data_IF_814085419441
#
_entry.id   IF_814085419441
#
_cell.length_a   1.000
_cell.length_b   1.000
_cell.length_c   1.000
_cell.angle_alpha   90.00
_cell.angle_beta   90.00
_cell.angle_gamma   90.00
#
_symmetry.space_group_name_H-M   'P 1'
#
loop_
_entity.id
_entity.type
_entity.pdbx_description
1 polymer ?
#
# COMPACT_ATOMS: atom_id res chain seq x y z
N UNK A 1 -10.26 -31.04 -14.18
CA UNK A 1 -9.89 -32.15 -14.03
C UNK A 1 -9.20 -33.02 -15.05
N UNK A 2 -9.66 -32.18 -16.09
CA UNK A 2 -8.78 -33.56 -17.47
C UNK A 2 -7.20 -33.06 -17.77
N UNK A 3 -6.98 -31.49 -17.62
CA UNK A 3 -5.92 -31.20 -17.88
C UNK A 3 -4.74 -30.71 -16.23
N UNK A 4 -5.86 -30.77 -15.02
CA UNK A 4 -5.13 -31.26 -13.64
C UNK A 4 -6.18 -31.66 -12.52
N UNK A 5 -5.91 -32.76 -12.40
CA UNK A 5 -6.76 -33.71 -11.47
C UNK A 5 -6.42 -33.80 -10.09
N UNK A 6 -5.07 -33.39 -9.42
CA UNK A 6 -4.81 -32.94 -8.36
C UNK A 6 -5.43 -31.89 -7.47
N UNK A 7 -5.97 -31.02 -8.37
CA UNK A 7 -6.81 -30.04 -7.43
C UNK A 7 -8.20 -29.53 -7.52
N UNK A 8 -8.54 -29.62 -6.37
CA UNK A 8 -10.13 -29.11 -6.17
C UNK A 8 -10.56 -27.62 -7.27
N UNK A 9 -11.39 -28.08 -8.27
CA UNK A 9 -11.48 -26.36 -8.76
C UNK A 9 -12.72 -25.53 -8.12
N UNK A 10 -12.34 -24.10 -7.78
CA UNK A 10 -13.16 -23.59 -7.51
C UNK A 10 -13.89 -22.40 -8.39
N UNK A 11 -14.70 -22.14 -8.24
CA UNK A 11 -15.78 -21.00 -9.15
C UNK A 11 -15.86 -19.60 -8.03
N UNK A 12 -15.49 -18.52 -8.37
CA UNK A 12 -15.33 -17.40 -7.96
C UNK A 12 -16.78 -16.45 -8.85
N UNK A 13 -17.65 -16.11 -7.54
CA UNK A 13 -19.11 -15.42 -8.26
C UNK A 13 -20.24 -16.58 -8.03
N UNK A 14 -19.89 -17.81 -7.69
CA UNK A 14 -20.71 -18.32 -7.64
C UNK A 14 -22.37 -18.63 -7.33
N UNK A 15 -22.42 -17.54 -6.37
CA UNK A 15 -24.36 -17.34 -6.42
C UNK A 15 -24.87 -16.94 -7.60
N UNK A 16 -24.19 -16.54 -8.43
CA UNK A 16 -24.99 -15.93 -9.16
C UNK A 16 -25.15 -16.78 -10.78
N UNK A 17 -26.62 -17.45 -10.91
CA UNK A 17 -26.90 -18.43 -11.70
C UNK A 17 -27.14 -19.85 -11.68
N UNK A 18 -27.08 -20.49 -9.92
CA UNK A 18 -27.06 -21.51 -9.52
C UNK A 18 -25.61 -22.26 -9.93
N UNK A 19 -24.28 -21.46 -10.66
CA UNK A 19 -23.13 -22.39 -10.52
C UNK A 19 -22.23 -22.80 -9.70
N UNK A 20 -22.56 -22.67 -8.39
CA UNK A 20 -22.09 -22.89 -7.39
C UNK A 20 -21.67 -24.22 -7.49
N UNK A 21 -22.78 -25.47 -7.65
CA UNK A 21 -22.47 -26.87 -8.01
C UNK A 21 -21.82 -27.08 -9.28
N UNK A 22 -21.07 -26.68 -10.10
CA UNK A 22 -20.30 -26.76 -11.04
C UNK A 22 -18.83 -26.93 -11.11
N UNK A 23 -18.67 -26.50 -9.75
CA UNK A 23 -17.20 -26.81 -9.14
C UNK A 23 -17.20 -27.83 -7.80
N UNK A 24 -15.70 -27.91 -7.41
CA UNK A 24 -16.20 -28.67 -6.42
C UNK A 24 -15.96 -27.83 -4.96
N UNK A 25 -15.86 -26.40 -5.58
CA UNK A 25 -15.62 -25.66 -4.26
C UNK A 25 -16.60 -24.39 -4.56
N UNK A 26 -17.41 -23.68 -3.86
CA UNK A 26 -18.20 -22.35 -3.97
C UNK A 26 -17.42 -21.10 -3.49
N UNK A 27 -16.97 -20.10 -4.28
CA UNK A 27 -16.91 -18.88 -4.06
C UNK A 27 -17.92 -17.93 -4.16
N UNK A 28 -18.14 -17.27 -2.70
CA UNK A 28 -19.10 -16.36 -2.63
C UNK A 28 -18.17 -15.28 -2.92
N UNK A 29 -18.81 -14.24 -3.30
CA UNK A 29 -18.19 -12.98 -4.23
C UNK A 29 -19.15 -12.03 -3.75
N UNK A 30 -18.98 -10.59 -2.80
CA UNK A 30 -19.59 -9.13 -2.77
C UNK A 30 -21.24 -9.50 -2.36
N UNK A 31 -22.34 -9.53 -2.64
CA UNK A 31 -23.67 -9.79 -2.58
C UNK A 31 -23.80 -11.30 -2.09
N UNK A 32 -23.40 -12.26 -2.40
CA UNK A 32 -22.90 -13.91 -2.44
C UNK A 32 -22.36 -14.28 -1.10
N UNK A 33 -21.64 -13.52 -0.41
CA UNK A 33 -20.72 -12.96 0.41
C UNK A 33 -21.67 -13.31 1.93
N UNK A 34 -23.08 -12.82 1.52
CA UNK A 34 -23.43 -12.25 2.85
C UNK A 34 -24.04 -13.89 2.63
N UNK A 35 -23.62 -14.79 2.51
CA UNK A 35 -24.68 -16.23 2.67
C UNK A 35 -24.51 -16.69 4.27
N UNK A 36 -25.50 -17.05 4.98
CA UNK A 36 -25.49 -17.51 6.40
C UNK A 36 -26.01 -18.40 6.85
N UNK A 37 -26.50 -19.44 5.56
CA UNK A 37 -26.69 -20.86 6.17
C UNK A 37 -25.75 -21.76 5.20
N UNK A 38 -25.73 -23.08 5.61
CA UNK A 38 -24.77 -23.75 5.11
C UNK A 38 -25.57 -24.09 3.67
N UNK A 39 -24.40 -24.17 3.06
CA UNK A 39 -25.11 -24.50 1.49
C UNK A 39 -25.30 -26.19 0.88
N UNK A 40 -24.09 -26.49 1.97
CA UNK A 40 -23.88 -28.44 1.71
C UNK A 40 -23.17 -28.75 1.18
N UNK A 41 -22.24 -28.08 0.82
CA UNK A 41 -21.02 -28.29 0.21
C UNK A 41 -19.53 -27.43 0.28
N UNK A 42 -18.22 -27.62 0.31
CA UNK A 42 -17.26 -26.73 0.35
C UNK A 42 -17.26 -25.52 -0.52
N UNK A 43 -16.96 -24.05 0.58
CA UNK A 43 -17.29 -22.90 0.05
C UNK A 43 -16.59 -22.43 0.88
N UNK A 44 -16.37 -20.84 0.29
CA UNK A 44 -15.54 -19.79 0.90
C UNK A 44 -16.45 -18.49 0.81
N UNK A 45 -15.75 -17.42 0.82
CA UNK A 45 -16.06 -15.87 0.85
C UNK A 45 -14.71 -15.67 -0.12
N UNK A 46 -14.79 -15.54 -1.84
CA UNK A 46 -13.96 -15.13 -3.07
C UNK A 46 -13.75 -13.93 -2.26
N UNK A 47 -14.70 -12.94 -2.30
CA UNK A 47 -14.47 -11.92 -2.27
C UNK A 47 -15.31 -11.07 -1.31
N UNK A 48 -14.86 -9.83 -0.28
CA UNK A 48 -15.94 -8.90 0.50
C UNK A 48 -15.28 -8.34 1.32
N UNK A 49 -15.90 -6.86 1.00
CA UNK A 49 -15.36 -6.05 1.98
C UNK A 49 -15.46 -4.51 0.66
N UNK A 50 -14.36 -4.32 -0.34
CA UNK A 50 -14.64 -3.30 -1.19
C UNK A 50 -14.81 -2.14 -0.59
N UNK A 51 -14.62 -1.65 0.50
CA UNK A 51 -14.80 -0.60 1.16
C UNK A 51 -13.40 0.76 0.99
N UNK A 52 -13.48 1.65 0.22
CA UNK A 52 -13.03 2.55 -0.57
C UNK A 52 -12.13 3.14 1.36
N UNK A 53 -10.70 3.35 1.60
CA UNK A 53 -10.11 3.35 2.76
C UNK A 53 -8.95 4.36 2.40
N UNK A 54 -8.28 5.95 3.10
CA UNK A 54 -7.70 6.52 3.01
C UNK A 54 -6.59 6.70 4.44
N UNK A 55 -6.01 7.38 4.66
CA UNK A 55 -5.57 8.25 5.87
C UNK A 55 -5.03 9.74 5.73
N UNK A 56 -5.85 10.46 6.72
CA UNK A 56 -7.03 9.74 8.13
C UNK A 56 -8.36 9.37 7.23
N UNK A 57 -8.70 8.37 7.59
CA UNK A 57 -9.87 8.06 7.03
C UNK A 57 -11.16 7.32 7.63
N UNK A 58 -12.36 7.11 7.61
CA UNK A 58 -13.36 6.90 7.90
C UNK A 58 -13.46 5.26 7.29
N UNK A 59 -12.65 4.28 7.55
CA UNK A 59 -13.24 2.95 7.58
C UNK A 59 -14.22 2.67 8.93
N UNK A 60 -15.66 2.47 8.17
CA UNK A 60 -16.12 1.63 8.59
C UNK A 60 -16.55 0.27 8.24
N UNK A 61 -15.99 -0.65 8.49
CA UNK A 61 -16.46 -1.73 7.91
C UNK A 61 -17.75 -2.36 8.01
N UNK A 62 -18.17 -3.05 6.71
CA UNK A 62 -19.13 -2.76 5.82
C UNK A 62 -19.72 -4.61 6.86
N UNK A 63 -18.95 -4.47 7.96
CA UNK A 63 -18.88 -6.45 8.32
C UNK A 63 -20.04 -6.22 9.77
N UNK A 64 -20.58 -5.55 9.55
CA UNK A 64 -21.90 -6.03 10.70
C UNK A 64 -22.82 -6.39 10.39
N UNK A 65 -22.66 -6.89 9.16
CA UNK A 65 -24.06 -8.34 8.51
C UNK A 65 -23.59 -9.27 8.79
N UNK A 66 -22.62 -9.87 9.83
CA UNK A 66 -21.71 -11.20 10.08
C UNK A 66 -20.83 -11.87 9.02
N UNK A 67 -20.68 -11.05 7.86
CA UNK A 67 -19.71 -11.97 7.18
C UNK A 67 -18.24 -12.78 7.70
N UNK A 68 -18.15 -11.57 8.71
CA UNK A 68 -16.70 -12.23 9.32
C UNK A 68 -17.38 -13.27 10.37
N UNK A 69 -18.40 -13.43 10.77
CA UNK A 69 -18.66 -14.36 11.88
C UNK A 69 -18.12 -15.76 11.62
N UNK A 70 -17.39 -16.65 12.30
CA UNK A 70 -17.02 -17.47 12.12
C UNK A 70 -18.45 -18.68 11.73
N UNK A 71 -18.61 -19.22 10.93
CA UNK A 71 -19.46 -20.48 10.51
C UNK A 71 -18.92 -21.76 10.18
N UNK A 72 -18.77 -22.65 10.97
CA UNK A 72 -18.07 -23.70 11.02
C UNK A 72 -18.20 -24.74 9.28
N UNK A 73 -19.03 -24.05 8.50
CA UNK A 73 -19.53 -24.56 7.22
C UNK A 73 -18.74 -23.83 6.12
N UNK A 74 -18.07 -22.44 6.59
CA UNK A 74 -16.92 -21.79 5.50
C UNK A 74 -15.96 -21.77 5.96
N UNK A 75 -15.01 -22.55 4.47
CA UNK A 75 -13.84 -22.73 4.69
C UNK A 75 -12.73 -21.23 5.47
N UNK A 76 -13.12 -20.42 4.69
CA UNK A 76 -12.92 -18.98 5.08
C UNK A 76 -13.27 -17.79 3.99
N UNK A 77 -12.78 -16.12 4.31
CA UNK A 77 -12.97 -15.45 3.66
C UNK A 77 -11.55 -14.58 3.02
N UNK A 78 -11.94 -13.96 1.94
CA UNK A 78 -10.55 -13.17 1.12
C UNK A 78 -11.33 -11.35 1.20
N UNK A 79 -11.25 -10.89 2.24
CA UNK A 79 -11.06 -9.80 2.10
C UNK A 79 -10.36 -8.76 0.58
N UNK A 80 -11.78 -8.18 0.09
CA UNK A 80 -11.02 -6.96 -1.03
C UNK A 80 -11.31 -5.95 -0.66
N UNK A 81 -9.62 -5.48 -0.75
CA UNK A 81 -8.30 -5.89 -1.13
C UNK A 81 -7.05 -5.58 -0.01
N UNK A 82 -5.93 -6.32 -0.32
CA UNK A 82 -4.84 -6.24 0.25
C UNK A 82 -4.14 -4.77 0.30
N UNK A 83 -3.99 -4.15 -0.89
CA UNK A 83 -3.16 -3.22 -1.79
C UNK A 83 -4.36 -2.47 -2.52
N UNK A 84 -4.16 -0.91 -2.56
CA UNK A 84 -4.31 -0.13 -3.76
C UNK A 84 -3.88 -1.03 -5.28
N UNK A 85 -4.68 -0.49 -5.86
CA UNK A 85 -4.46 -1.29 -7.32
C UNK A 85 -4.67 -0.50 -8.43
N UNK A 86 -4.59 -0.35 -9.61
CA UNK A 86 -4.63 0.42 -10.52
C UNK A 86 -5.66 0.39 -11.54
N UNK A 87 -6.87 0.05 -10.55
CA UNK A 87 -8.39 0.70 -11.30
C UNK A 87 -8.78 1.91 -11.59
N UNK A 88 -9.10 1.86 -12.65
CA UNK A 88 -9.53 3.37 -13.52
C UNK A 88 -11.14 3.87 -13.37
N UNK A 89 -11.40 2.32 -12.63
CA UNK A 89 -13.04 2.55 -12.88
C UNK A 89 -13.79 3.29 -11.19
N UNK A 90 -13.82 4.68 -11.05
CA UNK A 90 -14.33 5.23 -9.66
C UNK A 90 -13.15 5.35 -8.85
N UNK A 91 -14.02 5.13 -7.57
CA UNK A 91 -13.07 4.64 -6.62
C UNK A 91 -12.36 3.02 -6.08
N UNK A 92 -12.63 2.99 -7.14
CA UNK A 92 -12.38 1.04 -7.38
C UNK A 92 -10.92 0.27 -6.88
N UNK A 93 -9.89 1.70 -7.05
CA UNK A 93 -8.54 1.83 -6.82
C UNK A 93 -8.38 1.75 -5.52
N UNK A 94 -8.88 2.55 -4.63
CA UNK A 94 -9.01 2.93 -3.19
C UNK A 94 -9.49 2.17 -2.15
N UNK A 95 -9.53 0.84 -2.46
CA UNK A 95 -9.86 -0.20 -1.51
C UNK A 95 -9.20 -1.29 -0.98
N UNK A 96 -7.74 -0.67 -1.32
CA UNK A 96 -6.60 -1.59 -0.37
C UNK A 96 -6.74 -1.40 1.08
N UNK A 97 -6.00 -2.01 2.46
CA UNK A 97 -6.16 -2.27 3.66
C UNK A 97 -4.31 -1.22 3.46
N UNK A 98 -3.22 -1.15 2.66
CA UNK A 98 -2.19 -0.26 2.23
C UNK A 98 -2.25 0.25 1.07
N UNK A 99 -1.58 1.49 0.88
CA UNK A 99 -1.72 2.03 -0.50
C UNK A 99 -0.62 1.70 -1.35
N UNK A 100 -0.91 3.03 -2.13
CA UNK A 100 0.46 3.05 -3.16
C UNK A 100 1.65 3.09 -2.67
N UNK A 101 2.00 3.45 -1.30
CA UNK A 101 3.42 4.03 -1.01
C UNK A 101 3.62 2.74 -0.18
N UNK A 102 2.82 2.07 -0.01
CA UNK A 102 2.93 0.42 0.94
C UNK A 102 2.89 1.39 2.38
N UNK A 103 2.09 2.52 2.79
CA UNK A 103 1.67 2.59 3.90
C UNK A 103 0.57 2.35 4.26
N UNK A 104 0.19 1.71 5.82
CA UNK A 104 -0.91 1.02 6.19
C UNK A 104 -1.89 2.27 6.28
N UNK A 105 -3.48 1.67 6.01
CA UNK A 105 -4.92 2.77 5.87
C UNK A 105 -5.50 2.23 7.13
N UNK A 106 -6.59 2.69 8.09
CA UNK A 106 -7.37 2.59 8.71
C UNK A 106 -8.11 1.64 8.69
N UNK A 107 -8.32 1.04 7.42
CA UNK A 107 -8.99 -0.88 7.18
C UNK A 107 -7.56 -1.43 8.37
N UNK A 108 -6.35 -1.53 8.20
CA UNK A 108 -5.17 -2.40 8.40
C UNK A 108 -5.50 -2.15 9.90
N UNK A 109 -5.17 -1.01 10.34
CA UNK A 109 -5.23 -0.75 11.51
C UNK A 109 -6.43 -1.31 12.54
N UNK A 110 -7.44 -1.21 11.70
CA UNK A 110 -9.10 -1.85 12.29
C UNK A 110 -9.11 -3.60 12.30
N UNK A 111 -8.25 -3.93 11.55
CA UNK A 111 -7.82 -5.46 11.97
C UNK A 111 -6.86 -5.86 12.40
N UNK A 112 -5.87 -5.20 12.65
CA UNK A 112 -4.56 -5.37 13.36
C UNK A 112 -5.34 -5.18 15.08
N UNK A 113 -6.65 -4.15 15.68
CA UNK A 113 -6.82 -4.16 17.05
C UNK A 113 -7.95 -5.02 17.09
N UNK A 114 -8.87 -5.30 15.96
CA UNK A 114 -9.92 -6.48 16.45
C UNK A 114 -8.95 -7.72 16.32
N UNK A 115 -7.90 -7.99 15.66
CA UNK A 115 -7.63 -9.79 15.54
C UNK A 115 -7.12 -9.90 16.18
N UNK A 116 -5.60 -8.64 16.82
CA UNK A 116 -4.30 -9.07 17.20
C UNK A 116 -4.31 -7.83 19.04
N UNK A 117 -5.47 -7.42 18.93
CA UNK A 117 -5.42 -6.23 20.16
C UNK A 117 -4.40 -5.13 20.22
N UNK A 118 -3.77 -4.97 18.79
CA UNK A 118 -2.87 -4.34 18.93
C UNK A 118 -3.70 -2.66 18.19
N UNK A 119 -3.24 -2.03 19.18
CA UNK A 119 -4.12 -0.11 18.99
C UNK A 119 -3.63 -0.02 17.45
N UNK A 120 -4.68 1.08 17.01
CA UNK A 120 -4.27 2.00 16.41
C UNK A 120 -3.03 3.24 16.55
N UNK A 121 -2.41 3.39 15.42
CA UNK A 121 -1.21 5.32 16.27
C UNK A 121 -2.75 5.76 15.89
N UNK A 122 -2.19 6.99 16.93
CA UNK A 122 -3.50 8.43 17.09
C UNK A 122 -3.37 8.92 14.99
N UNK A 123 -3.73 9.39 14.66
CA UNK A 123 -4.09 10.14 13.39
C UNK A 123 -3.17 11.61 13.59
N UNK A 124 -2.77 12.22 12.89
CA UNK A 124 -2.25 13.30 12.66
C UNK A 124 -3.12 14.46 13.37
N UNK A 125 -2.71 15.55 13.63
CA UNK A 125 -3.35 16.53 13.95
C UNK A 125 -3.41 17.95 13.54
N UNK A 126 -4.11 18.91 13.34
CA UNK A 126 -3.74 20.05 12.68
C UNK A 126 -3.08 20.52 13.13
N UNK A 127 -2.00 21.17 12.66
CA UNK A 127 -0.73 22.29 12.94
C UNK A 127 0.36 22.03 11.44
N UNK A 128 1.21 22.75 12.28
CA UNK A 128 2.41 23.18 11.73
C UNK A 128 3.57 22.43 11.97
N UNK A 129 4.38 21.56 10.80
CA UNK A 129 5.77 21.01 11.00
C UNK A 129 6.44 21.49 11.80
N UNK A 130 7.53 21.18 12.58
CA UNK A 130 8.81 21.95 13.63
C UNK A 130 9.81 20.76 13.29
N UNK A 131 9.68 19.50 12.98
CA UNK A 131 10.22 18.21 12.50
C UNK A 131 9.74 17.71 11.53
N UNK A 132 11.26 17.01 10.85
CA UNK A 132 10.88 15.65 10.28
C UNK A 132 11.26 14.47 10.72
N UNK A 133 10.70 13.60 10.83
CA UNK A 133 11.36 12.40 10.67
C UNK A 133 11.49 11.56 9.24
N UNK A 134 12.64 11.05 9.29
CA UNK A 134 12.82 9.91 8.11
C UNK A 134 13.64 8.32 8.48
N UNK A 135 13.19 7.56 8.09
CA UNK A 135 13.19 6.42 8.89
C UNK A 135 13.03 5.51 6.93
N UNK A 136 13.88 4.48 7.56
CA UNK A 136 14.14 3.28 6.49
C UNK A 136 13.73 1.65 7.17
N UNK A 137 12.91 0.92 5.80
CA UNK A 137 13.05 -0.62 7.24
C UNK A 137 14.32 -1.21 6.82
N UNK A 138 15.16 -1.02 5.74
CA UNK A 138 16.40 -1.41 6.43
C UNK A 138 17.53 -0.39 5.89
N UNK A 139 18.62 -0.26 6.52
CA UNK A 139 20.09 0.30 6.28
C UNK A 139 20.57 -0.07 5.61
N UNK A 140 20.78 -0.84 5.47
CA UNK A 140 21.37 -2.01 4.27
C UNK A 140 20.58 -2.68 3.08
N UNK A 141 21.69 -2.49 1.64
CA UNK A 141 20.90 -2.97 0.48
C UNK A 141 22.69 -3.83 0.04
N UNK A 142 22.08 -4.56 -1.17
CA UNK A 142 22.73 -4.80 -1.91
C UNK A 142 22.39 -4.15 -3.82
N UNK A 143 23.30 -4.28 -4.50
CA UNK A 143 23.30 -3.41 -5.45
C UNK A 143 22.91 -4.36 -6.07
N UNK A 144 22.30 -6.20 -6.22
CA UNK A 144 21.82 -6.68 -7.38
C UNK A 144 20.46 -6.81 -8.19
N UNK A 145 20.18 -5.00 -7.66
CA UNK A 145 18.74 -4.90 -8.38
C UNK A 145 17.38 -5.65 -7.60
N UNK A 146 17.64 -6.82 -7.04
CA UNK A 146 16.15 -7.04 -6.12
C UNK A 146 15.94 -6.82 -4.68
N UNK A 147 16.47 -5.68 -4.29
CA UNK A 147 16.22 -4.89 -3.04
C UNK A 147 16.06 -3.23 -2.94
N UNK A 148 15.21 -3.20 -2.67
CA UNK A 148 14.47 -1.61 -2.63
C UNK A 148 14.10 -1.90 -1.34
N UNK A 149 14.40 -0.02 -0.64
CA UNK A 149 14.13 0.32 0.62
C UNK A 149 12.85 1.17 0.32
N UNK A 150 11.86 0.91 1.43
CA UNK A 150 10.90 1.69 1.91
C UNK A 150 11.62 3.11 2.68
N UNK A 151 11.51 3.81 2.01
CA UNK A 151 11.69 5.67 3.08
C UNK A 151 10.56 6.13 3.48
N UNK A 152 10.35 6.20 4.75
CA UNK A 152 9.09 7.07 5.65
C UNK A 152 9.38 7.97 5.86
N UNK A 153 8.64 9.39 5.56
CA UNK A 153 8.88 10.56 6.11
C UNK A 153 7.30 10.92 7.05
N UNK A 154 7.55 11.58 8.16
CA UNK A 154 6.56 12.47 8.88
C UNK A 154 6.90 13.83 9.18
N UNK A 155 5.68 14.61 9.23
CA UNK A 155 5.68 15.58 9.23
C UNK A 155 5.24 15.80 11.27
N UNK A 156 5.88 16.15 11.98
CA UNK A 156 5.85 16.45 13.34
C UNK A 156 6.15 18.04 14.34
N UNK A 157 4.50 17.80 15.08
CA UNK A 157 4.89 19.12 15.62
C UNK A 157 6.21 19.23 17.02
N UNK A 158 5.93 20.09 17.72
CA UNK A 158 7.10 20.94 18.80
C UNK A 158 6.67 19.57 19.66
N UNK A 159 5.51 18.78 20.05
CA UNK A 159 5.31 17.66 21.05
C UNK A 159 5.46 16.20 20.04
N UNK A 160 6.16 16.29 19.19
CA UNK A 160 6.74 15.19 18.20
C UNK A 160 5.50 14.03 17.72
N UNK A 161 4.33 14.70 17.91
CA UNK A 161 2.74 14.30 17.41
C UNK A 161 2.86 14.64 15.66
N UNK A 162 2.19 13.28 14.77
CA UNK A 162 2.03 13.59 13.50
C UNK A 162 1.41 15.08 13.42
N UNK A 163 1.59 16.15 12.47
CA UNK A 163 0.44 16.97 11.92
C UNK A 163 0.63 17.34 10.70
N UNK A 164 -1.14 17.13 10.49
CA UNK A 164 -1.84 17.80 9.26
C UNK A 164 -0.70 19.18 8.80
N UNK A 165 -0.01 19.35 7.98
CA UNK A 165 0.92 20.37 7.18
C UNK A 165 0.63 20.76 6.01
N UNK A 166 0.44 21.96 5.85
CA UNK A 166 0.54 22.13 4.02
C UNK A 166 1.76 22.23 3.45
N UNK A 167 2.93 21.95 4.29
CA UNK A 167 4.29 21.83 4.00
C UNK A 167 4.38 20.90 3.02
N UNK A 168 5.35 20.90 1.64
CA UNK A 168 5.72 19.92 0.68
C UNK A 168 7.13 19.46 1.33
N UNK A 169 7.30 17.99 1.26
CA UNK A 169 8.50 16.88 1.51
C UNK A 169 9.30 17.17 0.13
N UNK A 170 10.48 17.54 0.31
CA UNK A 170 11.52 17.17 -0.50
C UNK A 170 12.42 16.13 -0.47
N UNK A 171 12.47 14.84 -0.98
CA UNK A 171 13.23 14.02 -0.73
C UNK A 171 14.47 14.00 -1.67
N UNK A 172 15.68 14.33 -1.37
CA UNK A 172 17.07 14.07 -2.50
C UNK A 172 18.08 12.75 -2.01
N UNK A 173 18.67 12.43 -2.90
CA UNK A 173 19.78 11.66 -2.56
C UNK A 173 20.97 12.50 -2.85
N UNK A 174 21.87 12.72 -1.90
CA UNK A 174 22.67 13.87 -1.87
C UNK A 174 23.67 13.29 -2.21
N UNK A 175 24.33 11.73 -2.35
CA UNK A 175 25.33 11.53 -2.64
C UNK A 175 25.25 9.76 -2.58
N UNK A 176 25.79 8.90 -3.27
CA UNK A 176 25.99 7.58 -3.20
C UNK A 176 25.12 6.88 -4.24
N UNK A 177 24.89 5.76 -4.57
CA UNK A 177 24.46 5.07 -5.45
C UNK A 177 23.12 4.67 -5.73
N UNK A 178 22.16 5.40 -4.80
CA UNK A 178 20.72 4.84 -4.85
C UNK A 178 19.69 6.18 -5.64
N UNK A 179 18.68 5.65 -6.41
CA UNK A 179 17.77 6.51 -7.01
C UNK A 179 16.43 6.06 -6.51
N UNK A 180 15.09 6.89 -6.85
CA UNK A 180 13.84 7.24 -6.93
C UNK A 180 13.86 6.33 -8.16
N UNK A 181 12.10 6.20 -8.29
CA UNK A 181 11.76 5.95 -9.40
C UNK A 181 11.80 7.07 -10.03
N UNK A 182 11.81 8.29 -9.78
CA UNK A 182 11.74 9.77 -10.52
C UNK A 182 13.08 10.13 -10.60
N UNK A 183 14.14 9.34 -10.14
CA UNK A 183 15.81 10.09 -10.22
C UNK A 183 16.14 9.88 -8.80
N UNK A 184 16.73 11.57 -8.91
CA UNK A 184 17.72 11.39 -7.35
C UNK A 184 16.21 12.59 -6.76
N UNK A 185 15.54 13.27 -7.03
CA UNK A 185 14.76 14.15 -5.96
C UNK A 185 13.21 13.31 -6.05
N UNK A 186 12.70 13.68 -5.41
CA UNK A 186 10.82 13.36 -4.70
C UNK A 186 10.41 14.22 -4.33
N UNK A 187 9.33 14.60 -4.46
CA UNK A 187 8.40 15.80 -3.68
C UNK A 187 7.31 15.27 -3.60
N UNK A 188 7.14 15.31 -2.29
CA UNK A 188 5.71 14.88 -1.43
C UNK A 188 4.89 15.83 -1.11
N UNK A 189 3.57 15.72 -1.70
CA UNK A 189 2.52 17.05 -0.78
C UNK A 189 0.97 16.31 -0.67
N UNK A 190 0.40 16.96 0.42
CA UNK A 190 -1.17 15.84 0.60
C UNK A 190 -1.92 16.56 -1.20
N UNK A 191 -1.64 17.54 -2.14
CA UNK A 191 -2.37 17.93 -2.92
C UNK A 191 -1.89 16.90 -3.57
N UNK A 192 -0.94 16.27 -3.95
CA UNK A 192 -0.65 15.17 -4.85
C UNK A 192 -1.09 13.75 -3.95
N UNK A 193 -1.38 13.49 -3.10
CA UNK A 193 -1.82 12.31 -2.34
C UNK A 193 -0.78 11.71 -1.96
N UNK A 194 0.55 12.49 -2.36
CA UNK A 194 1.74 11.39 -1.67
C UNK A 194 2.33 11.39 0.16
N UNK A 195 1.52 12.65 0.29
CA UNK A 195 1.47 13.07 2.24
C UNK A 195 0.18 13.23 2.96
N UNK A 196 0.01 12.19 3.60
CA UNK A 196 -1.10 12.22 3.54
C UNK A 196 -1.29 11.56 5.71
N UNK A 197 -2.38 12.31 6.46
CA UNK A 197 -2.24 12.16 7.61
C UNK A 197 -0.56 12.26 7.63
N UNK A 198 0.02 13.68 6.94
CA UNK A 198 1.39 13.75 7.58
C UNK A 198 2.52 12.67 7.73
N UNK A 199 1.89 11.81 6.95
CA UNK A 199 3.44 11.10 6.58
C UNK A 199 2.95 10.37 4.95
N UNK A 200 4.13 10.42 4.60
CA UNK A 200 4.53 9.96 3.31
C UNK A 200 5.48 8.72 2.66
N UNK A 201 5.77 7.90 2.22
CA UNK A 201 6.47 6.89 1.83
C UNK A 201 6.49 6.55 -0.10
N UNK A 202 8.04 6.42 0.01
CA UNK A 202 8.91 5.95 -1.28
C UNK A 202 9.49 4.90 -1.32
N UNK A 203 9.85 4.32 -2.62
CA UNK A 203 11.10 3.12 -2.25
C UNK A 203 12.12 3.78 -3.20
N UNK A 204 13.22 3.25 -2.62
CA UNK A 204 14.52 3.69 -3.44
C UNK A 204 15.65 2.53 -3.84
N UNK A 205 15.88 2.19 -4.70
CA UNK A 205 16.38 1.11 -5.75
C UNK A 205 18.16 1.85 -5.47
N UNK A 206 19.10 0.55 -4.55
CA UNK A 206 20.49 0.90 -5.28
C UNK A 206 20.83 0.31 -6.34
N UNK A 207 22.03 0.68 -6.94
CA UNK A 207 22.63 0.66 -8.51
C UNK A 207 23.78 0.39 -8.03
N UNK A 208 24.60 0.77 -7.41
CA UNK A 208 25.94 0.57 -7.11
C UNK A 208 26.41 0.14 -5.98
N UNK A 209 27.79 0.31 -5.11
CA UNK A 209 28.07 -0.08 -3.51
C UNK A 209 28.78 0.99 -3.33
N UNK A 210 28.63 1.18 -2.00
CA UNK A 210 28.98 2.64 -1.44
C UNK A 210 27.95 3.18 -0.41
N UNK A 211 28.39 4.20 0.34
CA UNK A 211 27.66 4.99 1.44
C UNK A 211 26.77 5.82 0.34
N UNK A 212 25.22 5.58 1.07
CA UNK A 212 24.17 6.65 0.63
C UNK A 212 24.08 7.83 1.24
N UNK A 213 23.27 8.84 1.14
CA UNK A 213 23.06 9.92 1.88
C UNK A 213 22.03 10.44 1.36
N UNK A 214 20.37 10.38 1.87
CA UNK A 214 19.47 10.76 1.61
C UNK A 214 18.95 11.64 2.56
N UNK A 215 18.34 13.23 2.01
CA UNK A 215 17.84 14.16 2.79
C UNK A 215 16.51 14.27 2.49
N UNK A 216 15.75 14.55 3.73
CA UNK A 216 14.12 15.21 3.82
C UNK A 216 14.03 16.27 3.95
N UNK A 217 14.02 17.92 3.29
CA UNK A 217 13.15 18.74 3.43
C UNK A 217 12.04 19.51 3.27
N UNK A 218 12.07 20.11 4.48
CA UNK A 218 10.21 21.11 4.25
C UNK A 218 10.37 22.81 4.67
N UNK A 219 10.29 23.28 3.96
CA UNK A 219 9.91 25.06 4.58
C UNK A 219 9.76 25.28 6.13
N UNK A 220 11.22 26.00 6.86
CA UNK A 220 10.86 26.36 7.46
C UNK A 220 11.19 25.27 8.83
N UNK A 221 11.21 23.86 8.44
CA UNK A 221 11.65 22.93 9.37
C UNK A 221 12.72 22.46 9.12
N UNK A 222 14.13 22.21 10.33
CA UNK A 222 15.21 21.96 10.13
C UNK A 222 15.35 19.98 9.45
N UNK A 223 16.20 20.46 8.08
CA UNK A 223 16.68 19.21 7.23
C UNK A 223 16.89 17.71 8.04
N UNK A 224 16.72 17.00 8.21
CA UNK A 224 17.07 15.46 8.70
C UNK A 224 17.56 14.35 7.20
N UNK A 225 18.85 14.12 7.45
CA UNK A 225 19.52 12.85 6.68
C UNK A 225 19.91 11.18 7.12
N UNK A 226 19.46 10.71 6.00
CA UNK A 226 19.96 9.01 6.37
C UNK A 226 20.83 8.36 6.00
N UNK A 227 21.44 7.82 6.10
CA UNK A 227 22.57 7.13 5.63
C UNK A 227 22.22 5.77 5.70
N UNK A 228 22.29 5.09 4.32
CA UNK A 228 22.18 3.91 3.85
C UNK A 228 23.56 3.19 3.40
N UNK A 229 24.40 1.91 3.49
CA UNK A 229 25.18 1.11 2.78
C UNK A 229 24.64 -0.12 1.96
N UNK A 230 25.10 0.39 0.43
CA UNK A 230 24.70 -0.52 -0.52
C UNK A 230 26.23 -1.34 -0.50
N UNK A 231 26.23 -2.97 -0.48
CA UNK A 231 27.14 -3.46 -0.61
C UNK A 231 27.21 -4.64 -1.90
N UNK A 232 27.98 -5.07 -2.57
CA UNK A 232 27.86 -5.57 -3.89
C UNK A 232 29.29 -5.51 -4.70
N UNK A 233 29.33 -6.19 -6.17
CA UNK A 233 30.50 -6.00 -6.97
C UNK A 233 30.05 -4.92 -8.29
N UNK A 234 28.78 -4.28 -8.00
CA UNK A 234 27.93 -4.07 -9.48
C UNK A 234 29.04 -2.57 -10.25
N UNK A 235 29.74 -3.06 -10.98
CA UNK A 235 30.60 -1.70 -11.99
C UNK A 235 30.04 -0.65 -12.22
N UNK A 236 30.37 0.29 -11.39
CA UNK A 236 29.40 1.63 -11.85
C UNK A 236 30.78 2.55 -12.82
N UNK A 237 29.77 2.77 -13.75
CA UNK A 237 31.01 3.08 -14.67
C UNK A 237 30.55 5.00 -14.73
N UNK A 238 30.39 5.39 -13.50
CA UNK A 238 30.20 7.02 -13.82
C UNK A 238 29.33 7.94 -14.65
N UNK A 239 28.48 6.93 -15.25
CA UNK A 239 27.76 8.07 -15.74
C UNK A 239 26.80 8.45 -14.93
N UNK A 240 26.11 9.64 -15.18
CA UNK A 240 24.55 10.11 -14.20
C UNK A 240 23.82 9.24 -14.55
N UNK A 241 23.12 8.54 -13.62
CA UNK A 241 21.47 7.90 -14.21
C UNK A 241 20.74 9.33 -14.23
N UNK A 242 20.17 8.92 -15.75
CA UNK A 242 19.15 9.95 -16.40
C UNK A 242 17.78 9.12 -16.23
N UNK A 243 16.72 9.79 -15.22
CA UNK A 243 15.60 8.82 -15.17
C UNK A 243 14.99 8.97 -16.74
N UNK A 244 14.26 7.47 -17.01
CA UNK A 244 13.59 6.92 -18.29
C UNK A 244 12.72 8.24 -18.31
N UNK A 245 12.17 8.65 -19.32
CA UNK A 245 10.99 9.74 -19.59
C UNK A 245 9.82 8.86 -19.38
N UNK A 246 8.99 9.61 -18.35
CA UNK A 246 7.55 8.50 -18.06
C UNK A 246 7.17 8.12 -19.53
N UNK A 247 6.65 7.17 -19.64
CA UNK A 247 5.95 6.75 -21.08
C UNK A 247 5.06 7.86 -21.40
N UNK A 248 4.76 7.87 -22.45
CA UNK A 248 3.27 8.59 -22.81
C UNK A 248 2.41 7.96 -22.11
N UNK A 249 1.14 8.40 -21.18
CA UNK A 249 0.04 8.03 -21.14
C UNK A 249 -0.49 7.36 -22.03
N UNK A 250 -0.81 6.22 -22.40
CA UNK A 250 -1.66 5.67 -23.29
C UNK A 250 -2.78 5.26 -23.05
N UNK A 251 -3.22 6.30 -22.05
CA UNK A 251 -4.88 6.09 -21.90
C UNK A 251 -5.54 7.98 -21.32
N UNK A 252 -5.55 8.24 -23.09
CA UNK A 252 -6.58 9.33 -22.91
C UNK A 252 -8.17 8.90 -21.92
N UNK A 253 -8.42 9.90 -21.45
CA UNK A 253 -9.67 9.63 -20.38
C UNK A 253 -10.72 9.14 -21.81
N UNK A 254 -11.68 7.81 -20.82
CA UNK A 254 -12.47 7.28 -22.00
C UNK A 254 -13.57 8.37 -23.01
N UNK A 255 -13.63 8.49 -23.98
CA UNK A 255 -14.87 8.90 -24.46
C UNK A 255 -15.67 9.20 -23.40
N UNK A 256 -16.19 10.31 -23.53
CA UNK A 256 -17.62 10.81 -22.85
C UNK A 256 -19.10 10.51 -23.85
N UNK A 257 -19.84 9.13 -23.10
CA UNK A 257 -20.92 8.84 -23.59
C UNK A 257 -22.08 9.69 -23.27
#
# INVERSE_FOLDING_TARGET
>A
HRLDPTRPAAIGGAQRGGIDVLGDVAGYNGDGAAIFHDPGFPNFVSEYGSSVSDRPGNFAPNYTDGVEQPHPWRSGISLWCGFHHGSILFDMGHMGMIDYYRLPLDTWHWYRENLLGIPRPEHAVEGRAARLSLTADRLELTDDGTQDVQLVVSLQGEDGRRVLSPQQVRLEVVSGGAVFPTGKVYEMSGEKGSLLDGMGAIELRALYPGETVIRAQAEGVPPVELQLLVTGDSPWDGRELVPLPAPPSVMGPPPRQ
#
